data_IF_956806570949
#
_entry.id   IF_956806570949
#
_cell.length_a   1.000
_cell.length_b   1.000
_cell.length_c   1.000
_cell.angle_alpha   90.00
_cell.angle_beta   90.00
_cell.angle_gamma   90.00
#
_symmetry.space_group_name_H-M   'P 1'
#
loop_
_entity.id
_entity.type
_entity.pdbx_description
1 polymer ?
#
# COMPACT_ATOMS: atom_id res chain seq x y z
N UNK A 1 -25.38 5.79 -8.90
CA UNK A 1 -24.36 4.88 -8.43
C UNK A 1 -22.47 5.26 -9.12
N UNK A 2 -21.88 5.66 -8.17
CA UNK A 2 -20.17 6.35 -8.68
C UNK A 2 -19.16 4.93 -8.69
N UNK A 3 -19.48 4.65 -10.40
CA UNK A 3 -18.23 3.87 -10.61
C UNK A 3 -17.49 4.10 -10.28
N UNK A 4 -16.54 3.58 -9.26
CA UNK A 4 -15.40 3.85 -9.32
C UNK A 4 -14.23 3.50 -10.26
N UNK A 5 -13.52 4.55 -11.18
CA UNK A 5 -12.76 4.50 -12.57
C UNK A 5 -11.70 3.34 -12.26
N UNK A 6 -11.44 2.41 -13.20
CA UNK A 6 -10.33 1.49 -12.94
C UNK A 6 -9.03 2.39 -12.92
N UNK A 7 -9.36 3.44 -13.32
CA UNK A 7 -7.91 4.73 -13.20
C UNK A 7 -7.50 4.59 -11.80
N UNK A 8 -8.68 5.02 -10.98
CA UNK A 8 -8.75 4.93 -9.32
C UNK A 8 -7.79 3.50 -9.13
N UNK A 9 -8.22 2.54 -9.49
CA UNK A 9 -7.30 1.29 -9.23
C UNK A 9 -6.34 0.94 -9.30
N UNK A 10 -5.96 1.72 -10.62
CA UNK A 10 -4.41 1.72 -11.15
C UNK A 10 -3.41 2.74 -10.59
N UNK A 11 -4.24 3.93 -10.16
CA UNK A 11 -3.45 5.41 -9.34
C UNK A 11 -2.94 4.33 -8.02
N UNK A 12 -3.78 3.49 -7.08
CA UNK A 12 -3.43 2.62 -6.08
C UNK A 12 -2.77 1.73 -5.60
N UNK A 13 -2.90 1.14 -7.22
CA UNK A 13 -1.49 0.16 -7.40
C UNK A 13 -0.08 0.59 -7.46
N UNK A 14 -0.02 1.98 -8.45
CA UNK A 14 1.06 2.89 -7.94
C UNK A 14 2.03 2.88 -6.90
N UNK A 15 0.60 3.60 -6.55
CA UNK A 15 1.14 3.78 -4.97
C UNK A 15 1.32 2.74 -4.14
N UNK A 16 0.47 1.38 -4.05
CA UNK A 16 1.71 0.06 -3.38
C UNK A 16 2.43 0.11 -4.13
N UNK A 17 3.04 -0.44 -5.11
CA UNK A 17 4.63 -0.17 -5.68
C UNK A 17 5.49 0.42 -4.91
N UNK A 18 4.67 2.02 -5.14
CA UNK A 18 6.03 3.05 -4.44
C UNK A 18 6.50 2.86 -2.76
N UNK A 19 5.07 2.43 -2.29
CA UNK A 19 5.23 2.63 -0.42
C UNK A 19 6.29 1.20 -0.51
N UNK A 20 5.91 -0.13 -1.33
CA UNK A 20 6.74 -1.23 -1.35
C UNK A 20 8.33 -1.08 -1.02
N UNK A 21 8.78 0.06 -2.78
CA UNK A 21 9.96 0.18 -2.60
C UNK A 21 10.35 1.48 -1.75
N UNK A 22 9.89 1.94 -0.91
CA UNK A 22 10.12 2.85 0.18
C UNK A 22 10.44 2.00 1.37
N UNK A 23 9.78 0.84 1.71
CA UNK A 23 9.76 -0.08 2.58
C UNK A 23 11.39 -0.88 2.28
N UNK A 24 11.36 -1.42 1.06
CA UNK A 24 12.72 -2.28 0.59
C UNK A 24 13.87 -1.62 0.60
N UNK A 25 13.82 -0.12 0.39
CA UNK A 25 14.72 0.89 0.71
C UNK A 25 15.32 1.18 2.46
N UNK A 26 14.44 1.53 3.13
CA UNK A 26 14.43 1.67 4.20
C UNK A 26 14.84 0.18 5.42
N UNK A 27 14.67 -1.38 4.57
CA UNK A 27 15.09 -2.08 4.78
C UNK A 27 16.13 -2.42 4.79
N UNK A 28 16.96 -1.65 3.97
CA UNK A 28 18.21 -2.10 3.09
C UNK A 28 19.15 -1.06 4.01
N UNK A 29 18.42 -0.10 4.31
CA UNK A 29 18.93 1.34 5.23
C UNK A 29 19.13 0.26 6.38
N UNK A 30 18.10 -0.08 7.00
CA UNK A 30 18.31 -1.25 8.63
C UNK A 30 19.61 -1.93 8.21
N UNK A 31 19.71 -2.67 7.21
CA UNK A 31 20.81 -3.94 7.16
C UNK A 31 22.30 -2.93 7.81
N UNK A 32 22.27 -1.76 6.67
CA UNK A 32 23.60 -0.46 7.04
C UNK A 32 23.73 0.08 8.71
N UNK A 33 22.14 -0.18 9.18
CA UNK A 33 22.50 0.87 10.05
C UNK A 33 22.97 1.04 11.41
N UNK A 34 23.60 1.93 12.09
CA UNK A 34 23.80 1.08 13.45
C UNK A 34 22.51 1.22 14.12
N UNK A 35 22.94 0.61 15.56
CA UNK A 35 22.04 -0.28 16.86
C UNK A 35 21.64 1.17 17.35
N UNK A 36 21.84 2.12 17.61
CA UNK A 36 21.03 3.57 17.58
C UNK A 36 20.39 4.34 16.34
N UNK A 37 20.36 4.09 15.33
CA UNK A 37 19.87 4.16 14.18
C UNK A 37 18.86 3.15 13.51
N UNK A 38 18.83 1.95 13.90
CA UNK A 38 18.16 0.67 13.68
C UNK A 38 16.41 1.01 14.48
N UNK A 39 16.16 1.53 15.90
CA UNK A 39 15.14 1.75 16.34
C UNK A 39 14.55 2.87 15.61
N UNK A 40 14.88 3.60 15.00
CA UNK A 40 14.21 4.66 14.03
C UNK A 40 13.85 4.27 13.27
N UNK A 41 14.97 3.39 12.69
CA UNK A 41 14.44 2.97 10.79
C UNK A 41 13.05 1.63 11.13
N UNK A 42 13.16 0.96 12.31
CA UNK A 42 11.68 0.19 12.22
C UNK A 42 10.91 0.96 12.68
N UNK A 43 10.88 1.69 13.12
CA UNK A 43 9.70 2.57 13.60
C UNK A 43 9.43 3.66 12.35
N UNK A 44 9.76 3.64 11.39
CA UNK A 44 9.42 4.41 10.19
C UNK A 44 8.84 3.29 9.16
N UNK A 45 9.49 2.16 9.13
CA UNK A 45 9.45 0.89 8.43
C UNK A 45 7.70 0.18 8.96
N UNK A 46 7.30 0.47 10.03
CA UNK A 46 6.34 0.01 10.45
C UNK A 46 5.11 1.14 10.30
N UNK A 47 5.79 2.20 10.77
CA UNK A 47 4.46 3.17 10.19
C UNK A 47 4.41 3.08 8.61
N UNK A 48 5.38 2.74 7.39
CA UNK A 48 5.03 2.91 6.05
C UNK A 48 4.20 1.69 5.43
N UNK A 49 4.39 0.67 6.92
CA UNK A 49 3.69 -0.73 6.86
C UNK A 49 1.92 -0.65 7.19
N UNK A 50 1.90 0.26 8.18
CA UNK A 50 0.42 0.96 8.56
C UNK A 50 -0.50 1.75 7.09
N UNK A 51 0.52 2.53 6.68
CA UNK A 51 -0.22 2.86 5.48
C UNK A 51 -0.10 2.31 4.38
N UNK A 52 0.62 1.43 3.88
CA UNK A 52 0.43 0.55 2.63
C UNK A 52 -0.76 -0.74 3.27
N UNK A 53 -1.09 -1.15 4.52
CA UNK A 53 -2.27 -1.59 4.64
C UNK A 53 -3.53 -0.74 4.34
N UNK A 54 -3.35 0.26 4.87
CA UNK A 54 -4.15 1.39 4.43
C UNK A 54 -5.23 1.59 3.36
N UNK A 55 -3.89 1.85 2.42
CA UNK A 55 -4.04 1.45 0.78
C UNK A 55 -4.70 0.31 0.24
N UNK A 56 -4.11 -0.69 0.70
CA UNK A 56 -4.68 -2.22 0.47
C UNK A 56 -6.12 -2.05 0.74
N UNK A 57 -6.74 -1.48 1.96
CA UNK A 57 -8.22 -1.99 2.69
C UNK A 57 -8.94 -0.98 1.41
N UNK A 58 -8.60 0.45 1.18
CA UNK A 58 -9.34 1.94 0.61
C UNK A 58 -9.32 0.86 -0.76
N UNK A 59 -8.34 0.17 -1.48
CA UNK A 59 -8.34 -0.41 -3.03
C UNK A 59 -9.60 -1.27 -2.88
N UNK A 60 -9.44 -2.67 -1.99
CA UNK A 60 -10.21 -3.20 -1.95
C UNK A 60 -11.81 -3.14 -1.75
N UNK A 61 -12.28 -2.11 -0.73
CA UNK A 61 -13.26 -1.37 -0.75
C UNK A 61 -13.57 -0.77 -2.22
N UNK A 62 -12.91 0.02 -2.56
CA UNK A 62 -13.00 0.35 -4.23
C UNK A 62 -13.71 -0.83 -4.98
N UNK A 63 -13.11 -1.70 -5.19
CA UNK A 63 -13.20 -3.42 -5.37
C UNK A 63 -14.47 -3.65 -5.46
N UNK A 64 -14.86 -3.77 -3.76
CA UNK A 64 -16.29 -4.45 -3.66
C UNK A 64 -17.53 -3.28 -4.16
N UNK A 65 -16.84 -1.77 -4.07
CA UNK A 65 -18.67 -1.13 -4.64
C UNK A 65 -18.69 -1.02 -5.87
N UNK A 66 -16.95 -1.73 -6.76
CA UNK A 66 -17.85 -1.75 -8.14
C UNK A 66 -19.07 -2.64 -8.73
N UNK A 67 -19.91 -2.45 -9.40
CA UNK A 67 -20.55 -3.45 -9.77
C UNK A 67 -20.41 -4.79 -10.39
N UNK A 68 -19.82 -5.80 -8.93
CA UNK A 68 -20.17 -7.35 -9.37
C UNK A 68 -20.89 -7.71 -11.06
N UNK A 69 -20.82 -7.53 -12.13
CA UNK A 69 -21.75 -7.83 -12.98
C UNK A 69 -21.30 -9.42 -12.95
N UNK A 70 -22.53 -9.44 -11.96
CA UNK A 70 -23.09 -10.40 -11.59
C UNK A 70 -24.07 -10.69 -13.10
N UNK A 71 -22.96 -12.26 -13.46
CA UNK A 71 -23.86 -12.67 -14.77
C UNK A 71 -24.68 -13.52 -14.53
N UNK A 72 -26.11 -12.78 -14.76
CA UNK A 72 -27.63 -13.44 -14.20
C UNK A 72 -27.43 -14.88 -15.52
N UNK A 73 -26.94 -15.49 -15.28
CA UNK A 73 -27.52 -16.70 -16.11
C UNK A 73 -28.28 -17.92 -15.14
#
# INVERSE_FOLDING_TARGET
MSVVPDEIIKEKDEEIVALIKEIDSLVNELKSASEETKAEIINKITEREKDLRAVRQKKGQFRAVLPLTTKLW
#
